data_IF_733093905090
#
_entry.id   IF_733093905090
#
_cell.length_a   1.000
_cell.length_b   1.000
_cell.length_c   1.000
_cell.angle_alpha   90.00
_cell.angle_beta   90.00
_cell.angle_gamma   90.00
#
_symmetry.space_group_name_H-M   'P 1'
#
loop_
_entity.id
_entity.type
_entity.pdbx_description
1 polymer ?
#
# COMPACT_ATOMS: atom_id res chain seq x y z
N UNK A 1 1.62 -13.24 -23.25
CA UNK A 1 1.15 -13.61 -21.72
C UNK A 1 2.62 -12.98 -20.77
N UNK A 2 3.06 -12.36 -20.29
CA UNK A 2 4.40 -12.16 -19.47
C UNK A 2 4.23 -12.90 -18.24
N UNK A 3 5.33 -13.95 -18.04
CA UNK A 3 5.54 -14.59 -17.13
C UNK A 3 5.59 -14.17 -15.92
N UNK A 4 4.15 -14.49 -15.01
CA UNK A 4 4.84 -13.84 -13.77
C UNK A 4 5.64 -14.34 -13.06
N UNK A 5 7.13 -13.01 -12.56
CA UNK A 5 8.08 -13.60 -12.10
C UNK A 5 7.77 -12.86 -10.31
N UNK A 6 7.87 -13.92 -9.30
CA UNK A 6 8.36 -13.82 -8.14
C UNK A 6 9.62 -13.19 -8.17
N UNK A 7 9.95 -12.64 -7.44
CA UNK A 7 11.54 -12.32 -6.57
C UNK A 7 11.51 -13.01 -6.00
N UNK A 8 12.73 -13.62 -5.52
CA UNK A 8 13.60 -14.06 -4.23
C UNK A 8 13.90 -13.03 -2.87
N UNK A 9 13.99 -13.78 -2.03
CA UNK A 9 14.51 -12.74 -1.04
C UNK A 9 15.91 -11.81 -1.04
N UNK A 10 16.68 -12.50 -1.87
CA UNK A 10 18.18 -12.41 -2.04
C UNK A 10 18.05 -11.19 -3.16
N UNK A 11 17.51 -11.09 -4.14
CA UNK A 11 16.67 -10.30 -5.33
C UNK A 11 16.01 -9.23 -4.84
N UNK A 12 15.13 -9.22 -3.80
CA UNK A 12 14.61 -7.93 -2.94
C UNK A 12 15.41 -7.23 -1.71
N UNK A 13 16.27 -8.22 -1.28
CA UNK A 13 17.49 -7.43 -0.43
C UNK A 13 18.41 -7.18 -0.97
N UNK A 14 18.84 -6.90 -2.26
CA UNK A 14 19.43 -6.30 -3.40
C UNK A 14 19.20 -4.71 -4.03
N UNK A 15 17.53 -4.74 -3.37
CA UNK A 15 16.89 -3.47 -3.88
C UNK A 15 16.91 -2.41 -2.17
N UNK A 16 17.28 -3.31 -1.03
CA UNK A 16 17.03 -2.48 0.17
C UNK A 16 17.18 -1.48 0.34
N UNK A 17 18.74 -0.77 -0.05
CA UNK A 17 19.10 0.41 0.12
C UNK A 17 18.23 1.82 -0.78
N UNK A 18 17.58 1.18 -1.82
CA UNK A 18 17.05 2.04 -2.49
C UNK A 18 15.84 2.16 -1.74
N UNK A 19 15.28 1.75 -1.43
CA UNK A 19 14.15 1.41 0.07
C UNK A 19 14.38 2.87 1.43
N UNK A 20 15.51 2.25 1.88
CA UNK A 20 16.28 3.22 2.98
C UNK A 20 16.22 4.82 2.55
N UNK A 21 16.49 4.89 1.18
CA UNK A 21 16.78 6.13 0.62
C UNK A 21 14.94 6.75 0.85
N UNK A 22 13.76 6.31 1.00
CA UNK A 22 13.39 7.13 1.02
C UNK A 22 13.22 7.98 1.91
N UNK A 23 12.69 9.59 1.54
CA UNK A 23 12.77 10.80 2.35
C UNK A 23 12.03 10.93 3.57
N UNK A 24 12.96 11.44 4.60
CA UNK A 24 11.98 11.06 5.77
C UNK A 24 11.05 12.44 5.70
N UNK A 25 11.21 13.57 5.20
CA UNK A 25 10.30 14.86 5.70
C UNK A 25 9.57 15.26 4.73
N UNK A 26 9.21 15.07 3.49
CA UNK A 26 9.00 15.39 2.29
C UNK A 26 9.20 14.61 0.93
N UNK A 27 7.98 13.80 0.49
CA UNK A 27 7.94 13.17 -0.53
C UNK A 27 6.79 12.76 -1.39
N UNK A 28 7.08 12.26 -2.51
CA UNK A 28 6.15 12.65 -4.04
C UNK A 28 4.68 11.24 -3.64
N UNK A 29 3.61 11.64 -3.59
CA UNK A 29 2.58 11.35 -4.35
C UNK A 29 2.29 10.26 -6.03
N UNK A 30 3.22 8.79 -5.95
CA UNK A 30 3.12 8.13 -7.48
C UNK A 30 2.77 7.77 -8.06
N UNK A 31 1.46 7.33 -7.35
CA UNK A 31 0.83 6.28 -7.89
C UNK A 31 -0.72 6.62 -6.21
N UNK A 32 -1.89 7.01 -7.35
CA UNK A 32 -3.79 6.86 -6.63
C UNK A 32 -4.08 5.40 -7.13
N UNK A 33 -4.63 4.47 -6.49
CA UNK A 33 -4.87 2.96 -7.18
C UNK A 33 -6.51 3.27 -6.04
N UNK A 34 -7.65 3.38 -6.61
CA UNK A 34 -9.19 2.93 -6.05
C UNK A 34 -9.21 1.58 -6.54
N UNK A 35 -9.88 1.24 -5.66
CA UNK A 35 -10.85 -0.01 -5.73
C UNK A 35 -11.88 -0.50 -5.12
N UNK A 36 -12.65 0.10 -6.88
CA UNK A 36 -13.78 0.11 -6.85
C UNK A 36 -14.67 -1.36 -6.54
N UNK A 37 -14.44 -2.48 -6.95
CA UNK A 37 -14.56 -3.73 -6.22
C UNK A 37 -13.42 -4.58 -6.41
N UNK A 38 -13.89 -6.14 -5.65
CA UNK A 38 -12.84 -6.84 -4.87
C UNK A 38 -12.47 -7.39 -6.33
N UNK A 39 -10.55 -7.31 -6.70
CA UNK A 39 -9.85 -7.76 -7.54
C UNK A 39 -9.91 -6.52 -8.46
N UNK A 40 -10.60 -5.32 -9.02
CA UNK A 40 -10.61 -4.23 -9.53
C UNK A 40 -9.65 -2.96 -9.42
N UNK A 41 -8.86 -2.28 -10.37
CA UNK A 41 -7.50 -1.38 -10.10
C UNK A 41 -8.12 -0.21 -10.67
N UNK A 42 -8.32 1.41 -10.46
CA UNK A 42 -8.58 2.32 -11.18
C UNK A 42 -7.42 3.22 -10.91
N UNK A 43 -6.59 3.42 -11.63
CA UNK A 43 -5.33 4.53 -11.36
C UNK A 43 -5.80 5.83 -11.52
N UNK A 44 -5.65 6.80 -10.91
CA UNK A 44 -6.38 8.20 -10.79
C UNK A 44 -4.81 9.12 -10.68
N UNK A 45 -5.01 10.41 -11.68
CA UNK A 45 -4.32 11.36 -11.63
C UNK A 45 -4.49 12.26 -10.13
N UNK A 46 -6.01 12.04 -10.07
CA UNK A 46 -6.31 12.86 -9.00
C UNK A 46 -7.35 12.32 -7.97
N UNK A 47 -7.34 12.58 -7.00
CA UNK A 47 -8.68 11.81 -6.38
C UNK A 47 -9.06 12.37 -4.58
N UNK A 48 -10.43 12.45 -4.49
CA UNK A 48 -10.83 12.55 -3.03
C UNK A 48 -10.60 11.79 -2.00
N UNK A 49 -10.34 12.58 -0.78
CA UNK A 49 -10.54 11.97 0.90
C UNK A 49 -11.26 12.59 1.25
N UNK A 50 -12.32 11.73 2.04
CA UNK A 50 -13.00 11.96 2.62
C UNK A 50 -13.23 11.70 4.22
N UNK A 51 -13.75 11.99 5.51
CA UNK A 51 -13.67 11.39 6.65
C UNK A 51 -14.74 10.15 6.67
N UNK A 52 -15.66 10.10 5.75
CA UNK A 52 -16.46 9.29 6.02
C UNK A 52 -16.56 8.26 4.93
N UNK A 53 -16.11 8.34 3.83
CA UNK A 53 -16.02 7.30 2.49
C UNK A 53 -14.61 6.92 2.59
N UNK A 54 -13.10 7.44 2.94
CA UNK A 54 -12.13 7.32 2.84
C UNK A 54 -11.31 8.12 1.41
N UNK A 55 -11.30 7.19 0.56
CA UNK A 55 -10.86 7.41 -0.74
C UNK A 55 -12.11 7.36 -1.59
N UNK A 56 -12.72 8.81 -2.29
CA UNK A 56 -14.11 8.54 -2.83
C UNK A 56 -14.26 7.59 -3.88
N UNK A 57 -15.25 6.61 -3.99
CA UNK A 57 -15.64 5.16 -4.47
C UNK A 57 -14.16 4.14 -4.74
N UNK A 58 -13.64 4.26 -3.59
CA UNK A 58 -12.78 3.00 -2.95
C UNK A 58 -14.27 1.76 -2.05
N UNK A 59 -13.68 1.09 -2.60
CA UNK A 59 -14.72 -0.54 -1.43
C UNK A 59 -14.32 -0.44 -0.43
N UNK A 60 -13.48 0.06 0.42
CA UNK A 60 -13.39 -0.19 1.76
C UNK A 60 -14.24 -0.43 2.46
N UNK A 61 -15.26 0.86 3.05
CA UNK A 61 -16.58 0.33 3.70
C UNK A 61 -17.35 -0.49 3.48
N UNK A 62 -17.72 -0.93 2.31
CA UNK A 62 -18.44 -2.09 1.78
C UNK A 62 -18.02 -3.72 1.47
N UNK A 63 -16.32 -3.58 1.28
CA UNK A 63 -15.77 -4.66 1.25
C UNK A 63 -16.28 -6.12 1.94
N UNK A 64 -16.20 -5.76 3.19
CA UNK A 64 -16.45 -7.00 4.77
C UNK A 64 -18.04 -7.08 4.91
N UNK A 65 -18.80 -6.74 4.10
CA UNK A 65 -20.33 -7.10 3.65
C UNK A 65 -20.62 -8.26 3.14
N UNK A 66 -19.61 -8.60 2.19
CA UNK A 66 -19.85 -9.71 1.24
C UNK A 66 -19.19 -10.60 2.10
N UNK A 67 -18.32 -11.22 3.08
CA UNK A 67 -18.06 -11.84 3.89
C UNK A 67 -18.92 -13.23 4.74
N UNK A 68 -19.39 -14.17 5.25
CA UNK A 68 -19.82 -14.93 6.34
C UNK A 68 -19.25 -14.94 7.46
N UNK A 69 -19.50 -14.32 7.94
CA UNK A 69 -20.77 -13.71 9.03
C UNK A 69 -19.95 -12.05 8.36
N UNK A 70 -20.36 -11.07 7.96
CA UNK A 70 -20.40 -10.35 7.25
C UNK A 70 -19.74 -9.21 8.44
N UNK A 71 -18.42 -8.62 8.11
CA UNK A 71 -17.33 -7.99 8.81
C UNK A 71 -17.65 -6.36 8.45
N UNK A 72 -17.79 -5.34 9.72
CA UNK A 72 -17.21 -4.39 9.75
C UNK A 72 -16.51 -3.52 9.26
N UNK A 73 -16.45 -2.86 8.60
CA UNK A 73 -14.99 -1.65 8.04
C UNK A 73 -14.75 -1.33 8.86
N UNK A 74 -12.73 -1.63 9.07
CA UNK A 74 -12.15 -1.22 10.39
C UNK A 74 -11.43 0.24 9.86
N UNK A 75 -12.35 1.34 10.61
CA UNK A 75 -11.82 2.68 10.20
C UNK A 75 -10.80 2.91 10.20
N UNK A 76 -9.53 2.10 11.05
CA UNK A 76 -8.37 2.61 11.28
C UNK A 76 -7.79 1.72 9.56
N UNK A 77 -8.27 1.11 8.86
CA UNK A 77 -7.57 0.80 7.49
C UNK A 77 -8.48 1.40 6.51
N UNK A 78 -8.77 2.32 6.38
CA UNK A 78 -9.52 3.47 6.05
C UNK A 78 -9.02 3.99 4.86
N UNK A 79 -7.49 4.37 4.77
CA UNK A 79 -6.62 4.66 3.95
C UNK A 79 -5.46 3.49 3.76
N UNK A 80 -4.65 3.44 3.10
CA UNK A 80 -3.45 2.38 2.94
C UNK A 80 -2.47 3.14 2.02
N UNK A 81 -1.42 2.98 2.48
CA UNK A 81 -0.36 3.39 1.69
C UNK A 81 0.70 2.20 1.76
N UNK A 82 1.76 2.03 0.43
CA UNK A 82 2.84 1.44 0.28
C UNK A 82 3.47 2.47 -0.25
N UNK A 83 5.17 2.07 0.47
CA UNK A 83 6.37 3.11 -0.08
C UNK A 83 6.64 2.38 -1.42
N UNK A 84 6.37 3.31 -2.45
CA UNK A 84 6.89 3.27 -3.57
C UNK A 84 8.17 2.46 -4.02
N UNK A 85 9.40 2.67 -3.36
CA UNK A 85 10.26 1.76 -4.26
C UNK A 85 10.33 0.40 -3.47
N UNK A 86 9.17 0.34 -1.96
CA UNK A 86 9.15 -1.17 -1.96
C UNK A 86 8.21 -1.74 -2.65
N UNK A 87 6.91 -1.00 -3.36
CA UNK A 87 6.09 -1.52 -4.60
C UNK A 87 7.48 -1.76 -5.81
N UNK A 88 8.18 -1.32 -5.85
CA UNK A 88 9.33 -1.43 -7.55
C UNK A 88 9.69 -2.48 -7.33
N UNK A 89 10.37 -2.98 -5.70
CA UNK A 89 11.00 -3.94 -5.72
C UNK A 89 10.30 -5.35 -5.54
N UNK A 90 9.08 -5.21 -5.26
CA UNK A 90 8.19 -6.93 -4.99
C UNK A 90 7.33 -6.52 -6.71
N UNK A 91 7.55 -5.38 -7.63
CA UNK A 91 5.97 -5.68 -8.24
C UNK A 91 7.26 -5.43 -9.48
N UNK A 92 8.56 -5.21 -9.56
CA UNK A 92 9.69 -5.61 -10.87
C UNK A 92 9.09 -4.68 -11.95
N UNK A 93 7.71 -3.74 -12.15
CA UNK A 93 7.41 -2.98 -12.90
C UNK A 93 6.12 -1.87 -12.41
N UNK A 94 5.94 -0.79 -13.23
CA UNK A 94 5.54 0.03 -12.29
C UNK A 94 3.59 -0.19 -12.71
N UNK A 95 3.73 -0.98 -13.72
CA UNK A 95 2.03 -1.48 -13.55
C UNK A 95 1.89 -2.48 -12.91
N UNK A 96 2.42 -2.86 -12.27
CA UNK A 96 1.80 -3.82 -11.11
C UNK A 96 1.64 -3.49 -9.58
N UNK A 97 2.41 -2.07 -9.59
CA UNK A 97 2.13 -1.92 -8.03
C UNK A 97 0.85 -1.52 -7.32
N UNK A 98 0.08 -1.16 -8.12
CA UNK A 98 -1.58 -1.17 -7.57
C UNK A 98 -2.25 -3.10 -7.77
N UNK A 99 -1.48 -3.59 -8.02
CA UNK A 99 -1.87 -4.94 -7.20
C UNK A 99 -1.40 -5.52 -6.06
N UNK A 100 -0.47 -4.60 -5.46
CA UNK A 100 -0.37 -5.00 -4.07
C UNK A 100 -1.61 -4.46 -3.26
N UNK A 101 -2.19 -3.74 -3.94
CA UNK A 101 -3.50 -3.24 -3.30
C UNK A 101 -4.16 -2.30 -2.26
N UNK A 102 -3.01 -1.06 -2.19
CA UNK A 102 -2.87 0.09 -1.85
C UNK A 102 -3.84 0.99 -2.54
N UNK A 103 -4.00 2.27 -1.47
CA UNK A 103 -4.99 3.54 -1.89
C UNK A 103 -3.45 4.26 -2.54
N UNK A 104 -2.73 4.54 -1.98
CA UNK A 104 -1.63 5.69 -2.34
C UNK A 104 -0.32 4.70 -2.04
N UNK A 105 0.27 5.26 -3.35
CA UNK A 105 1.95 4.99 -2.78
C UNK A 105 2.73 6.16 -3.02
N UNK A 106 3.92 6.19 -1.88
CA UNK A 106 4.37 7.38 -1.28
C UNK A 106 5.75 6.93 -1.68
N UNK A 107 6.57 8.03 -2.17
CA UNK A 107 8.03 7.96 -2.10
C UNK A 107 8.65 8.43 -0.75
N UNK A 108 8.51 7.81 0.30
CA UNK A 108 8.12 8.57 1.58
C UNK A 108 8.75 7.15 2.45
N UNK A 109 9.54 7.68 3.51
CA UNK A 109 9.91 6.90 4.55
C UNK A 109 8.38 6.65 5.68
N UNK A 110 8.20 5.35 5.29
CA UNK A 110 6.53 5.24 6.27
C UNK A 110 6.72 4.42 7.24
N UNK A 111 8.28 4.36 7.50
CA UNK A 111 8.54 2.96 8.64
C UNK A 111 8.26 3.78 10.01
N UNK A 112 8.10 2.99 10.71
CA UNK A 112 7.72 3.21 12.56
C UNK A 112 8.26 4.30 13.35
N UNK A 113 9.94 4.22 12.58
CA UNK A 113 10.73 4.86 13.58
C UNK A 113 10.63 6.72 12.79
N UNK A 114 9.85 6.93 11.46
CA UNK A 114 9.70 8.20 10.89
C UNK A 114 8.23 8.42 11.00
N UNK A 115 7.52 7.51 11.14
CA UNK A 115 5.85 7.71 10.92
C UNK A 115 5.43 6.66 12.24
N UNK A 116 5.70 7.02 13.29
CA UNK A 116 5.28 6.12 14.42
C UNK A 116 3.43 6.38 14.27
N UNK A 117 2.57 5.88 15.19
CA UNK A 117 0.94 5.83 15.33
C UNK A 117 0.68 7.04 15.77
N UNK A 118 -0.26 7.94 15.25
CA UNK A 118 -0.31 9.14 15.69
C UNK A 118 0.29 10.60 15.00
N UNK A 119 1.22 9.95 13.83
CA UNK A 119 1.78 10.53 12.82
C UNK A 119 0.66 11.58 12.34
N UNK A 120 0.77 12.68 12.01
CA UNK A 120 0.18 13.33 10.44
C UNK A 120 1.14 13.78 9.30
N UNK A 121 0.55 13.32 8.02
CA UNK A 121 0.83 13.75 6.87
C UNK A 121 0.04 14.57 6.35
N UNK A 122 0.85 15.63 5.60
CA UNK A 122 -0.36 16.18 4.25
C UNK A 122 0.30 15.50 3.27
N UNK A 123 -0.87 15.15 2.30
CA UNK A 123 -0.94 14.45 0.93
C UNK A 123 -1.96 15.99 0.52
N UNK A 124 -1.43 15.85 -0.72
CA UNK A 124 -2.16 17.26 -1.22
C UNK A 124 -2.77 18.28 -0.37
N UNK A 125 -4.12 18.54 -0.14
CA UNK A 125 -4.93 19.12 0.45
C UNK A 125 -5.37 18.98 1.66
N UNK A 126 -5.24 17.06 1.77
CA UNK A 126 -5.81 16.21 3.12
C UNK A 126 -4.11 16.04 3.71
N UNK A 127 -4.87 15.79 4.84
CA UNK A 127 -4.36 15.70 6.29
C UNK A 127 -4.78 13.70 6.88
N UNK A 128 -3.81 13.48 6.67
CA UNK A 128 -3.94 11.87 7.15
C UNK A 128 -2.98 11.43 8.21
N UNK A 129 -3.86 10.42 9.55
CA UNK A 129 -3.14 9.91 10.68
C UNK A 129 -2.37 8.60 10.49
N UNK A 130 -1.57 8.57 10.84
CA UNK A 130 -1.33 7.39 10.78
C UNK A 130 -1.70 6.08 12.08
N UNK A 131 -2.42 5.36 11.60
CA UNK A 131 -3.01 4.11 12.79
C UNK A 131 -1.99 3.00 13.25
N UNK A 132 -2.52 2.58 14.57
CA UNK A 132 -1.47 1.94 15.19
C UNK A 132 -1.24 0.06 14.67
N UNK A 133 -2.46 -0.08 14.18
CA UNK A 133 -2.49 -1.73 13.17
C UNK A 133 -1.56 -1.30 12.11
N UNK A 134 -0.29 -2.45 11.46
CA UNK A 134 0.12 -2.16 10.62
C UNK A 134 -0.74 -3.06 9.28
N UNK A 135 -0.72 -2.46 8.57
CA UNK A 135 -1.46 -3.45 7.17
C UNK A 135 -0.46 -4.14 6.32
N UNK A 136 -0.42 -5.65 6.71
CA UNK A 136 0.32 -6.74 6.71
C UNK A 136 -0.32 -7.34 4.89
N UNK A 137 0.74 -8.07 4.38
CA UNK A 137 0.29 -8.50 2.74
C UNK A 137 -0.48 -9.76 3.40
N UNK A 138 -1.62 -9.81 2.56
CA UNK A 138 -2.55 -11.02 2.13
C UNK A 138 -2.39 -12.23 1.22
N UNK A 139 -3.11 -13.19 1.32
CA UNK A 139 -3.45 -13.85 0.33
C UNK A 139 -3.08 -13.79 -1.06
N UNK A 140 -3.82 -12.33 -1.20
CA UNK A 140 -3.76 -12.30 -2.69
C UNK A 140 -2.49 -11.60 -2.88
N UNK A 141 -1.88 -11.00 -2.37
CA UNK A 141 -0.34 -10.41 -2.70
C UNK A 141 0.86 -11.11 -2.34
N UNK A 142 0.80 -12.67 -2.05
CA UNK A 142 1.64 -14.06 -2.37
C UNK A 142 1.07 -15.03 -3.64
N UNK A 143 -0.18 -14.67 -3.95
CA UNK A 143 -0.46 -15.15 -5.45
C UNK A 143 -0.02 -14.20 -6.39
N UNK A 144 -0.08 -12.77 -6.05
CA UNK A 144 1.02 -11.87 -6.85
C UNK A 144 2.16 -11.92 -7.21
N UNK A 145 2.74 -11.86 -6.06
CA UNK A 145 4.35 -11.12 -5.70
C UNK A 145 4.73 -12.59 -5.11
N UNK A 146 4.30 -13.68 -4.64
CA UNK A 146 5.20 -14.76 -3.71
C UNK A 146 5.19 -14.91 -2.30
N UNK A 147 5.43 -15.95 -2.03
CA UNK A 147 5.80 -15.45 -0.32
C UNK A 147 7.11 -15.13 0.20
N UNK A 148 8.06 -14.92 -0.60
CA UNK A 148 9.33 -14.07 -0.05
C UNK A 148 9.07 -12.57 -0.23
N UNK A 149 8.60 -12.23 -1.64
CA UNK A 149 7.89 -10.33 -1.21
C UNK A 149 6.77 -10.29 -0.58
N UNK A 150 6.18 -11.21 0.45
CA UNK A 150 5.53 -11.43 1.77
C UNK A 150 5.99 -11.38 2.82
N UNK A 151 6.70 -11.99 3.06
CA UNK A 151 7.65 -11.98 3.97
C UNK A 151 8.44 -10.90 4.22
N UNK A 152 9.05 -10.23 3.03
CA UNK A 152 9.95 -9.12 2.71
C UNK A 152 9.14 -8.12 3.46
N UNK A 153 8.11 -7.85 2.64
CA UNK A 153 7.52 -6.86 3.20
C UNK A 153 6.58 -5.92 4.30
N UNK A 154 6.72 -7.29 5.31
CA UNK A 154 6.58 -7.60 6.68
C UNK A 154 7.62 -7.39 7.41
N UNK A 155 8.99 -7.12 6.93
CA UNK A 155 10.32 -7.40 7.76
C UNK A 155 10.37 -5.87 8.17
N UNK A 156 11.22 -5.58 9.21
CA UNK A 156 11.81 -4.38 9.38
C UNK A 156 12.67 -4.19 8.29
N UNK A 157 13.16 -4.71 7.22
CA UNK A 157 14.16 -4.29 6.45
C UNK A 157 13.51 -3.90 4.55
N UNK A 158 12.31 -3.94 4.87
CA UNK A 158 11.11 -3.86 3.58
C UNK A 158 9.79 -3.71 3.97
#
# INVERSE_FOLDING_TARGET
MTEVRHFSTDELNAGVDQVRQSPADSGRLEMISRRPEIGERVLLEEAELDTAEGLAGDNWSTRGARSDPPREANPEAQLTLMNARSAEAVSGSRERWSLAGDQLYVDLDIGETNLPAGSRVAIGSAIVEVTAEPHPGCKKFVERFGLDAMNWVNSPEG
#
